data_IF_709701598361
#
_entry.id   IF_709701598361
#
_cell.length_a   1.000
_cell.length_b   1.000
_cell.length_c   1.000
_cell.angle_alpha   90.00
_cell.angle_beta   90.00
_cell.angle_gamma   90.00
#
_symmetry.space_group_name_H-M   'P 1'
#
loop_
_entity.id
_entity.type
_entity.pdbx_description
1 polymer ?
#
# COMPACT_ATOMS: atom_id res chain seq x y z
N UNK A 1 37.92 -7.91 -12.97
CA UNK A 1 36.97 -7.60 -13.07
C UNK A 1 36.01 -8.46 -12.58
N UNK A 2 35.18 -7.75 -12.00
CA UNK A 2 33.95 -8.35 -11.09
C UNK A 2 32.50 -9.22 -12.03
N UNK A 3 32.38 -10.48 -11.89
CA UNK A 3 31.49 -11.20 -12.43
C UNK A 3 30.34 -10.61 -13.10
N UNK A 4 30.09 -10.25 -14.24
CA UNK A 4 28.79 -9.87 -14.63
C UNK A 4 27.30 -9.89 -13.92
N UNK A 5 27.41 -11.46 -13.69
CA UNK A 5 25.94 -12.20 -13.10
C UNK A 5 26.05 -11.68 -11.43
N UNK A 6 27.27 -11.33 -10.66
CA UNK A 6 27.14 -10.82 -9.38
C UNK A 6 26.47 -8.98 -9.50
N UNK A 7 26.61 -8.45 -10.36
CA UNK A 7 26.06 -7.23 -10.70
C UNK A 7 24.00 -7.37 -11.03
N UNK A 8 23.90 -8.55 -11.90
CA UNK A 8 22.44 -9.00 -12.05
C UNK A 8 21.59 -9.28 -10.97
N UNK A 9 22.33 -10.20 -10.26
CA UNK A 9 22.33 -10.70 -8.86
C UNK A 9 21.26 -9.24 -7.79
N UNK A 10 22.58 -8.28 -7.58
CA UNK A 10 22.58 -7.25 -6.80
C UNK A 10 21.72 -6.39 -7.14
N UNK A 11 21.32 -6.12 -8.63
CA UNK A 11 20.25 -5.12 -9.19
C UNK A 11 18.76 -6.76 -8.92
N UNK A 12 18.51 -7.75 -9.15
CA UNK A 12 17.28 -8.24 -8.67
C UNK A 12 17.04 -8.52 -7.41
N UNK A 13 18.01 -8.58 -6.95
CA UNK A 13 17.78 -8.53 -5.57
C UNK A 13 17.39 -7.07 -4.75
N UNK A 14 17.73 -6.09 -5.17
CA UNK A 14 17.09 -4.60 -5.08
C UNK A 14 15.73 -5.13 -5.75
N UNK A 15 15.38 -5.23 -6.32
CA UNK A 15 13.83 -4.93 -6.88
C UNK A 15 12.92 -5.64 -6.05
N UNK A 16 13.61 -6.78 -5.98
CA UNK A 16 12.70 -7.87 -4.55
C UNK A 16 12.39 -6.85 -3.37
N UNK A 17 13.44 -6.37 -2.83
CA UNK A 17 13.33 -5.38 -1.66
C UNK A 17 12.57 -4.28 -1.81
N UNK A 18 12.58 -3.78 -2.79
CA UNK A 18 11.62 -2.52 -3.39
C UNK A 18 10.09 -3.04 -3.20
N UNK A 19 9.97 -4.41 -4.05
CA UNK A 19 8.28 -4.80 -3.95
C UNK A 19 7.90 -5.31 -2.89
N UNK A 20 8.80 -5.54 -2.07
CA UNK A 20 8.20 -6.10 -0.36
C UNK A 20 8.17 -5.23 0.30
N UNK A 21 8.47 -4.15 0.47
CA UNK A 21 8.42 -3.04 1.18
C UNK A 21 7.06 -1.81 0.23
N UNK A 22 6.78 -2.10 -0.40
CA UNK A 22 6.20 -1.54 -1.41
C UNK A 22 4.93 -2.32 -1.02
N UNK A 23 4.38 -3.97 -0.83
CA UNK A 23 4.13 -4.65 -0.45
C UNK A 23 2.67 -4.08 0.96
N UNK A 24 4.52 -3.93 1.74
CA UNK A 24 3.91 -3.40 3.23
C UNK A 24 3.34 -2.28 3.51
N UNK A 25 3.82 -1.33 2.94
CA UNK A 25 3.45 0.08 2.82
C UNK A 25 1.97 0.32 2.88
N UNK A 26 2.09 -0.69 1.11
CA UNK A 26 -0.31 -0.01 0.97
C UNK A 26 -1.18 -0.97 1.88
N UNK A 27 -0.11 -2.46 2.50
CA UNK A 27 -1.28 -3.08 3.45
C UNK A 27 -1.82 -2.20 4.57
N UNK A 28 -0.12 -1.56 5.07
CA UNK A 28 -0.51 -0.35 6.54
C UNK A 28 -1.52 0.64 5.69
N UNK A 29 -1.57 1.14 4.80
CA UNK A 29 -1.96 2.55 4.34
C UNK A 29 -3.54 2.10 4.40
N UNK A 30 -3.64 0.80 3.86
CA UNK A 30 -5.51 0.00 3.97
C UNK A 30 -5.72 0.51 5.35
N UNK A 31 -5.03 -0.27 6.37
CA UNK A 31 -5.62 -0.15 7.70
C UNK A 31 -5.95 1.05 8.60
N UNK A 32 -4.61 2.24 7.93
CA UNK A 32 -5.21 3.59 8.21
C UNK A 32 -6.19 4.21 7.94
N UNK A 33 -6.32 4.29 6.41
CA UNK A 33 -7.71 4.87 6.02
C UNK A 33 -8.70 3.84 6.47
N UNK A 34 -8.69 2.65 7.01
CA UNK A 34 -10.22 1.94 7.51
C UNK A 34 -10.16 2.90 9.27
N UNK A 35 -9.26 2.94 10.08
CA UNK A 35 -8.85 3.35 11.18
C UNK A 35 -9.93 4.73 11.18
N UNK A 36 -9.29 5.86 10.41
CA UNK A 36 -9.68 6.81 9.86
C UNK A 36 -10.83 6.95 9.50
N UNK A 37 -11.81 6.08 8.99
CA UNK A 37 -12.87 6.01 8.76
C UNK A 37 -14.10 5.87 9.80
N UNK A 38 -13.42 4.76 10.60
CA UNK A 38 -13.99 4.68 12.72
C UNK A 38 -13.98 5.81 12.89
N UNK A 39 -12.76 6.48 13.39
CA UNK A 39 -12.90 7.88 13.52
C UNK A 39 -14.39 8.89 13.27
N UNK A 40 -14.23 8.88 11.93
CA UNK A 40 -14.84 9.40 11.45
C UNK A 40 -16.58 9.18 11.64
N UNK A 41 -17.06 7.73 11.62
CA UNK A 41 -17.87 7.20 12.53
C UNK A 41 -17.97 8.05 13.57
N UNK A 42 -17.16 7.35 14.39
CA UNK A 42 -17.01 8.01 16.07
C UNK A 42 -17.81 9.26 16.64
N UNK A 43 -16.83 10.11 15.66
CA UNK A 43 -17.14 11.93 15.85
C UNK A 43 -18.19 12.57 15.00
N UNK A 44 -19.41 11.42 14.47
CA UNK A 44 -21.16 11.75 14.37
C UNK A 44 -20.41 12.62 12.68
N UNK A 45 -19.21 12.47 11.87
CA UNK A 45 -19.10 13.15 10.26
C UNK A 45 -20.27 12.70 10.20
N UNK A 46 -20.24 13.37 8.45
CA UNK A 46 -21.70 13.42 8.17
C UNK A 46 -21.36 12.37 6.71
N UNK A 47 -22.44 12.47 5.97
CA UNK A 47 -22.70 10.63 4.94
C UNK A 47 -21.57 11.26 4.20
N UNK A 48 -21.18 12.43 3.21
CA UNK A 48 -20.64 12.85 2.31
C UNK A 48 -19.28 12.51 2.72
N UNK A 49 -18.80 12.65 3.72
CA UNK A 49 -17.35 12.69 4.53
C UNK A 49 -17.04 11.07 4.47
N UNK A 50 -18.28 10.04 5.24
CA UNK A 50 -18.03 8.89 4.81
C UNK A 50 -17.99 8.45 3.81
N UNK A 51 -18.44 8.56 2.84
CA UNK A 51 -18.93 7.97 1.57
C UNK A 51 -17.56 8.31 1.00
N UNK A 52 -16.90 9.72 0.88
CA UNK A 52 -15.36 10.01 0.17
C UNK A 52 -14.19 9.37 0.99
N UNK A 53 -14.21 8.90 2.19
CA UNK A 53 -13.55 8.12 2.56
C UNK A 53 -13.52 6.59 2.51
N UNK A 54 -14.82 5.82 2.12
CA UNK A 54 -15.14 5.18 1.56
C UNK A 54 -14.60 4.71 -0.07
N UNK A 55 -14.48 5.46 -0.29
CA UNK A 55 -13.68 5.43 -2.01
C UNK A 55 -12.08 5.79 -1.86
N UNK A 56 -11.45 6.33 -1.06
CA UNK A 56 -10.11 6.78 -0.71
C UNK A 56 -9.86 5.47 -0.17
N UNK A 57 -10.28 4.61 0.68
CA UNK A 57 -10.39 2.98 1.08
C UNK A 57 -10.20 2.08 -0.18
N UNK A 58 -11.29 2.51 -1.63
CA UNK A 58 -11.41 1.69 -2.18
C UNK A 58 -9.84 1.89 -3.36
N UNK A 59 -9.72 2.69 -3.59
CA UNK A 59 -8.16 3.44 -4.20
C UNK A 59 -7.08 2.70 -3.65
N UNK A 60 -7.18 2.63 -2.46
CA UNK A 60 -5.71 2.15 -1.80
C UNK A 60 -5.60 0.76 -1.89
N UNK A 61 -7.15 -0.35 -2.05
CA UNK A 61 -7.24 -1.15 -2.18
C UNK A 61 -7.05 -1.75 -3.26
N UNK A 62 -7.34 -1.36 -4.54
CA UNK A 62 -6.75 -1.46 -5.89
C UNK A 62 -5.24 -1.76 -5.95
N UNK A 63 -3.99 -0.77 -4.82
CA UNK A 63 -3.12 -0.89 -5.28
C UNK A 63 -2.32 -2.75 -4.72
N UNK A 64 -3.09 -2.90 -3.74
CA UNK A 64 -2.51 -4.08 -3.16
C UNK A 64 -2.17 -5.63 -4.12
N UNK A 65 -2.92 -5.77 -4.92
CA UNK A 65 -2.93 -6.91 -6.14
C UNK A 65 -1.80 -6.49 -7.26
N UNK A 66 -1.63 -5.62 -7.63
CA UNK A 66 0.00 -5.05 -8.11
C UNK A 66 0.99 -5.08 -7.73
N UNK A 67 1.13 -5.26 -5.96
CA UNK A 67 1.99 -5.48 -5.46
C UNK A 67 2.54 -7.37 -5.57
N UNK A 68 1.47 -8.06 -5.32
CA UNK A 68 1.19 -9.47 -5.46
C UNK A 68 1.84 -10.49 -6.95
N UNK A 69 2.06 -9.58 -7.85
CA UNK A 69 2.54 -10.59 -9.19
C UNK A 69 3.82 -10.31 -9.48
#
# INVERSE_FOLDING_TARGET
MADPRIKQITIKTGVVKRLAKEKTVYKKEVTNEQNRLEKFKAQGADSHVISKQEEVIQECLMMVPDCQR
#
